data_IF_337210227428
#
_entry.id   IF_337210227428
#
_cell.length_a   1.000
_cell.length_b   1.000
_cell.length_c   1.000
_cell.angle_alpha   90.00
_cell.angle_beta   90.00
_cell.angle_gamma   90.00
#
_symmetry.space_group_name_H-M   'P 1'
#
loop_
_entity.id
_entity.type
_entity.pdbx_description
1 polymer ?
#
# COMPACT_ATOMS: atom_id res chain seq x y z
N UNK A 1 -30.15 -44.25 7.34
CA UNK A 1 -28.64 -43.79 8.33
C UNK A 1 -27.50 -44.82 8.20
N UNK A 2 -26.68 -45.16 7.01
CA UNK A 2 -25.53 -46.01 7.38
C UNK A 2 -24.66 -45.58 7.38
N UNK A 3 -23.63 -46.07 8.32
CA UNK A 3 -22.56 -45.73 9.05
C UNK A 3 -21.57 -46.48 8.09
N UNK A 4 -21.30 -45.41 6.97
CA UNK A 4 -19.94 -46.33 6.13
C UNK A 4 -18.44 -46.19 6.72
N UNK A 5 -18.46 -47.05 7.66
CA UNK A 5 -17.14 -47.57 8.23
C UNK A 5 -15.80 -47.28 7.39
N UNK A 6 -15.18 -46.04 6.87
CA UNK A 6 -14.33 -46.27 5.78
C UNK A 6 -12.90 -46.95 6.45
N UNK A 7 -12.54 -48.00 5.90
CA UNK A 7 -11.32 -48.57 6.07
C UNK A 7 -10.80 -49.85 6.37
N UNK A 8 -11.44 -50.98 5.97
CA UNK A 8 -11.44 -52.16 6.07
C UNK A 8 -12.04 -53.02 4.52
N UNK A 9 -12.11 -52.61 3.71
CA UNK A 9 -12.72 -53.05 2.19
C UNK A 9 -11.59 -52.30 1.08
N UNK A 10 -11.40 -53.27 -0.14
CA UNK A 10 -10.60 -53.32 -1.16
C UNK A 10 -11.11 -52.17 -1.44
N UNK A 11 -12.59 -52.09 -1.85
CA UNK A 11 -13.36 -51.06 -2.64
C UNK A 11 -13.07 -49.21 -1.74
N UNK A 12 -12.67 -49.33 -0.02
CA UNK A 12 -12.10 -48.03 0.43
C UNK A 12 -11.41 -47.54 0.00
N UNK A 13 -10.24 -48.04 -0.45
CA UNK A 13 -8.95 -47.92 -0.65
C UNK A 13 -8.98 -47.44 -2.30
N UNK A 14 -9.86 -47.58 -2.75
CA UNK A 14 -9.60 -47.33 -4.61
C UNK A 14 -10.38 -46.32 -4.32
N UNK A 15 -11.58 -45.81 -3.65
CA UNK A 15 -12.00 -44.89 -3.44
C UNK A 15 -11.13 -43.74 -3.04
N UNK A 16 -10.66 -44.28 -2.13
CA UNK A 16 -9.78 -43.14 -1.24
C UNK A 16 -8.45 -42.52 -2.04
N UNK A 17 -8.11 -43.99 -3.29
CA UNK A 17 -6.92 -43.62 -4.16
C UNK A 17 -7.00 -42.47 -5.26
N UNK A 18 -8.71 -42.88 -5.69
CA UNK A 18 -9.38 -41.84 -6.44
C UNK A 18 -9.83 -40.69 -6.35
N UNK A 19 -10.06 -40.14 -4.74
CA UNK A 19 -10.21 -38.61 -4.45
C UNK A 19 -8.85 -38.44 -4.11
N UNK A 20 -7.75 -38.55 -3.57
CA UNK A 20 -6.42 -37.98 -3.83
C UNK A 20 -5.96 -37.35 -5.08
N UNK A 21 -6.33 -38.56 -6.10
CA UNK A 21 -5.95 -38.29 -7.74
C UNK A 21 -6.70 -37.37 -8.10
N UNK A 22 -8.15 -36.80 -7.78
CA UNK A 22 -9.04 -36.07 -8.11
C UNK A 22 -8.59 -34.33 -8.12
N UNK A 23 -8.24 -34.42 -6.57
CA UNK A 23 -7.57 -33.85 -5.55
C UNK A 23 -6.18 -32.92 -6.42
N UNK A 24 -5.76 -34.11 -6.34
CA UNK A 24 -4.17 -33.67 -6.58
C UNK A 24 -4.48 -32.64 -8.51
N UNK A 25 -4.89 -33.48 -9.43
CA UNK A 25 -5.57 -32.94 -10.69
C UNK A 25 -6.05 -31.16 -10.70
N UNK A 26 -7.05 -31.70 -9.78
CA UNK A 26 -7.91 -29.96 -10.00
C UNK A 26 -6.73 -29.00 -9.13
N UNK A 27 -5.60 -29.34 -7.93
CA UNK A 27 -4.48 -28.63 -7.70
C UNK A 27 -3.83 -27.88 -8.74
N UNK A 28 -2.92 -29.45 -9.42
CA UNK A 28 -2.05 -29.07 -10.80
C UNK A 28 -2.80 -27.78 -11.73
N UNK A 29 -4.33 -28.44 -12.10
CA UNK A 29 -5.09 -27.04 -12.80
C UNK A 29 -4.77 -25.66 -11.99
N UNK A 30 -5.15 -25.15 -10.82
CA UNK A 30 -5.06 -24.05 -10.39
C UNK A 30 -3.54 -24.01 -10.71
N UNK A 31 -2.85 -24.20 -9.94
CA UNK A 31 -1.23 -23.94 -10.49
C UNK A 31 -1.22 -23.39 -11.74
N UNK A 32 -1.28 -24.24 -12.68
CA UNK A 32 -1.20 -24.06 -14.09
C UNK A 32 -2.11 -22.89 -14.56
N UNK A 33 -3.46 -22.82 -13.83
CA UNK A 33 -3.96 -21.62 -14.63
C UNK A 33 -3.46 -20.02 -13.38
N UNK A 34 -3.06 -19.92 -12.07
CA UNK A 34 -2.20 -18.81 -11.78
C UNK A 34 -1.00 -18.50 -12.45
N UNK A 35 -0.24 -19.55 -12.63
CA UNK A 35 0.62 -19.30 -13.87
C UNK A 35 0.25 -18.48 -15.02
N UNK A 36 -0.88 -18.76 -15.35
CA UNK A 36 -1.01 -17.80 -16.33
C UNK A 36 -1.29 -16.85 -16.64
N UNK A 37 -2.23 -16.62 -15.21
CA UNK A 37 -2.80 -15.35 -14.59
C UNK A 37 -1.18 -14.67 -14.54
N UNK A 38 -0.45 -15.02 -13.83
CA UNK A 38 0.81 -13.90 -13.42
C UNK A 38 1.45 -13.78 -14.95
N UNK A 39 1.68 -14.27 -15.69
CA UNK A 39 2.15 -13.76 -17.53
C UNK A 39 1.43 -13.07 -18.13
N UNK A 40 -0.12 -12.92 -17.69
CA UNK A 40 -0.98 -11.66 -17.89
C UNK A 40 -0.65 -10.67 -17.19
N UNK A 41 -0.56 -10.91 -15.98
CA UNK A 41 -0.33 -9.65 -14.80
C UNK A 41 0.83 -8.65 -15.37
N UNK A 42 1.84 -9.64 -15.97
CA UNK A 42 3.15 -9.47 -16.36
C UNK A 42 3.23 -8.63 -17.82
N UNK A 43 2.68 -8.98 -18.72
CA UNK A 43 2.00 -8.49 -19.57
C UNK A 43 1.55 -6.67 -19.48
N UNK A 44 0.32 -6.97 -18.50
CA UNK A 44 -0.45 -6.08 -18.51
C UNK A 44 0.32 -4.53 -18.22
N UNK A 45 1.48 -4.47 -16.91
CA UNK A 45 2.35 -4.22 -16.24
C UNK A 45 2.97 -3.86 -16.64
N UNK A 46 3.77 -4.52 -17.58
CA UNK A 46 4.50 -3.96 -18.41
C UNK A 46 4.57 -3.05 -19.40
N UNK A 47 3.33 -3.06 -20.07
CA UNK A 47 2.68 -2.04 -21.28
C UNK A 47 2.36 -0.94 -20.64
N UNK A 48 1.46 -1.10 -19.00
CA UNK A 48 0.90 0.08 -18.19
C UNK A 48 2.28 0.70 -18.11
N UNK A 49 3.51 0.23 -17.70
CA UNK A 49 5.33 1.11 -17.68
C UNK A 49 5.47 1.47 -18.63
N UNK A 50 5.99 1.09 -19.51
CA UNK A 50 5.83 1.72 -20.88
C UNK A 50 5.20 2.80 -21.56
N UNK A 51 3.75 2.69 -21.63
CA UNK A 51 2.88 3.60 -22.06
C UNK A 51 2.47 4.96 -20.80
N UNK A 52 2.56 4.73 -19.70
CA UNK A 52 1.86 5.84 -18.95
C UNK A 52 2.57 7.26 -18.79
N UNK A 53 4.05 7.12 -19.02
CA UNK A 53 5.10 8.10 -19.46
C UNK A 53 4.28 9.12 -20.90
N UNK A 54 3.59 8.75 -21.83
CA UNK A 54 3.29 9.35 -22.98
C UNK A 54 1.84 10.04 -22.12
N UNK A 55 0.85 9.63 -21.80
CA UNK A 55 -0.12 9.70 -21.16
C UNK A 55 0.17 10.43 -20.69
N UNK A 56 0.99 10.80 -19.39
CA UNK A 56 1.17 11.75 -18.69
C UNK A 56 1.82 13.07 -19.17
N UNK A 57 2.64 12.77 -20.25
CA UNK A 57 3.35 13.91 -20.90
C UNK A 57 2.20 14.77 -21.66
N UNK A 58 1.44 14.24 -22.37
CA UNK A 58 -0.06 14.82 -23.33
C UNK A 58 -1.19 15.33 -22.44
N UNK A 59 -1.19 15.10 -20.70
CA UNK A 59 -2.20 15.09 -19.82
C UNK A 59 -2.24 16.84 -19.42
N UNK A 60 -3.67 16.56 -19.09
CA UNK A 60 -3.62 17.88 -18.90
C UNK A 60 -2.99 18.40 -17.35
N UNK A 61 -2.97 19.70 -17.31
CA UNK A 61 -2.99 20.01 -15.56
C UNK A 61 -3.97 19.41 -14.53
N UNK A 62 -5.12 18.82 -15.07
CA UNK A 62 -5.57 17.97 -13.96
C UNK A 62 -5.48 16.51 -13.99
N UNK A 63 -4.41 16.14 -14.66
CA UNK A 63 -4.34 14.90 -15.03
C UNK A 63 -5.45 13.77 -15.21
N UNK A 64 -6.30 13.86 -16.18
CA UNK A 64 -7.63 13.22 -16.09
C UNK A 64 -6.97 12.25 -17.23
N UNK A 65 -6.52 11.91 -18.24
CA UNK A 65 -5.70 11.31 -19.28
C UNK A 65 -5.40 10.12 -18.36
N UNK A 66 -4.58 10.07 -17.51
CA UNK A 66 -3.59 9.06 -16.98
C UNK A 66 -4.43 8.78 -15.42
N UNK A 67 -5.35 9.76 -14.61
CA UNK A 67 -6.29 9.10 -13.93
C UNK A 67 -7.06 7.98 -14.69
N UNK A 68 -7.86 8.02 -16.24
CA UNK A 68 -8.24 7.47 -17.12
C UNK A 68 -7.56 5.99 -17.13
N UNK A 69 -6.52 6.14 -17.47
CA UNK A 69 -5.37 4.95 -18.06
C UNK A 69 -4.88 3.95 -17.12
N UNK A 70 -4.75 4.46 -15.97
CA UNK A 70 -4.56 3.63 -14.17
C UNK A 70 -6.04 3.32 -13.96
N UNK A 71 -6.93 3.52 -14.02
CA UNK A 71 -8.33 3.04 -13.68
C UNK A 71 -8.83 1.85 -14.78
N UNK A 72 -8.18 1.87 -15.76
CA UNK A 72 -8.58 0.94 -16.76
C UNK A 72 -7.41 -0.42 -16.74
N UNK A 73 -6.13 -0.06 -16.37
CA UNK A 73 -5.36 -0.88 -15.79
C UNK A 73 -5.74 -1.98 -14.58
N UNK A 74 -5.85 -1.06 -13.31
CA UNK A 74 -6.60 -1.82 -12.78
C UNK A 74 -8.27 -2.46 -12.53
N UNK A 75 -8.57 -1.88 -13.36
CA UNK A 75 -9.96 -2.97 -13.73
C UNK A 75 -9.58 -3.75 -14.30
N UNK A 76 -8.50 -4.60 -15.39
CA UNK A 76 -7.98 -5.16 -16.23
C UNK A 76 -7.50 -6.38 -14.96
N UNK A 77 -6.72 -5.52 -13.82
CA UNK A 77 -6.21 -6.35 -12.57
C UNK A 77 -7.43 -7.18 -11.63
N UNK A 78 -8.23 -6.40 -11.38
CA UNK A 78 -9.53 -6.71 -10.47
C UNK A 78 -10.35 -7.80 -11.56
N UNK A 79 -10.50 -7.47 -13.29
CA UNK A 79 -11.05 -8.91 -13.44
C UNK A 79 -10.63 -10.25 -13.39
N UNK A 80 -8.71 -9.98 -13.63
CA UNK A 80 -8.37 -11.43 -13.11
C UNK A 80 -8.34 -11.72 -11.94
N UNK A 81 -8.53 -11.22 -10.83
CA UNK A 81 -8.95 -11.49 -9.49
C UNK A 81 -10.49 -11.93 -9.56
N UNK A 82 -11.23 -11.51 -10.58
CA UNK A 82 -13.04 -11.83 -10.12
C UNK A 82 -12.30 -13.02 -10.83
N UNK A 83 -11.92 -13.75 -12.41
CA UNK A 83 -11.42 -14.89 -12.76
C UNK A 83 -11.18 -15.96 -11.65
N UNK A 84 -10.14 -15.32 -10.33
CA UNK A 84 -9.79 -16.83 -9.80
C UNK A 84 -10.60 -16.99 -8.91
N UNK A 85 -11.70 -15.97 -8.55
CA UNK A 85 -12.65 -16.22 -7.59
C UNK A 85 -13.36 -17.21 -8.30
N UNK A 86 -13.92 -17.03 -9.02
CA UNK A 86 -14.81 -17.90 -10.61
C UNK A 86 -13.96 -19.60 -10.31
N UNK A 87 -13.13 -19.36 -10.75
CA UNK A 87 -12.41 -21.04 -10.50
C UNK A 87 -12.53 -21.54 -9.30
N UNK A 88 -12.38 -21.34 -8.08
CA UNK A 88 -12.22 -21.40 -6.96
C UNK A 88 -14.44 -21.89 -6.28
N UNK A 89 -15.04 -20.64 -6.85
CA UNK A 89 -16.03 -20.81 -6.44
C UNK A 89 -16.86 -22.25 -7.64
N UNK A 90 -16.34 -22.39 -9.14
CA UNK A 90 -16.75 -23.00 -9.98
C UNK A 90 -16.41 -24.70 -9.58
N UNK A 91 -15.04 -24.94 -9.65
CA UNK A 91 -14.10 -25.56 -9.51
C UNK A 91 -13.94 -26.28 -8.45
N UNK A 92 -13.55 -25.87 -6.89
CA UNK A 92 -12.87 -26.15 -5.99
C UNK A 92 -13.76 -26.29 -4.96
N UNK A 93 -14.70 -25.65 -4.54
CA UNK A 93 -16.02 -25.82 -3.93
C UNK A 93 -16.81 -26.88 -4.26
N UNK A 94 -17.20 -27.20 -5.27
CA UNK A 94 -18.36 -27.70 -5.35
C UNK A 94 -17.60 -29.04 -4.98
N UNK A 95 -16.56 -29.69 -5.06
CA UNK A 95 -15.51 -30.66 -5.17
C UNK A 95 -15.85 -31.04 -3.73
N UNK A 96 -15.26 -30.00 -2.86
CA UNK A 96 -15.11 -29.84 -1.79
C UNK A 96 -16.79 -30.51 -0.93
N UNK A 97 -17.49 -29.78 -1.28
CA UNK A 97 -19.28 -29.64 -0.66
C UNK A 97 -19.07 -31.39 -0.86
N UNK A 98 -18.88 -31.85 -2.09
CA UNK A 98 -19.54 -33.36 -2.77
C UNK A 98 -19.14 -34.24 -1.43
N UNK A 99 -17.90 -33.85 -1.18
CA UNK A 99 -16.98 -35.26 -0.43
C UNK A 99 -17.48 -34.89 1.48
N UNK A 100 -17.72 -33.59 1.47
CA UNK A 100 -17.82 -32.87 2.67
C UNK A 100 -18.88 -33.96 3.67
N UNK A 101 -19.61 -34.23 3.25
CA UNK A 101 -20.95 -34.57 3.74
C UNK A 101 -21.02 -35.63 3.59
N UNK A 102 -20.46 -36.79 2.90
CA UNK A 102 -19.94 -38.23 2.56
C UNK A 102 -18.88 -38.83 3.52
N UNK A 103 -17.61 -37.75 3.73
CA UNK A 103 -16.59 -38.33 4.68
C UNK A 103 -17.00 -38.08 6.19
N UNK A 104 -16.86 -39.43 6.91
CA UNK A 104 -17.07 -39.17 8.47
C UNK A 104 -16.26 -38.10 9.05
N UNK A 105 -16.30 -37.11 9.98
CA UNK A 105 -15.57 -36.28 10.54
C UNK A 105 -14.71 -36.92 11.42
N UNK A 106 -13.53 -36.55 11.67
CA UNK A 106 -12.17 -37.33 11.85
C UNK A 106 -11.84 -38.46 11.03
N UNK A 107 -12.00 -39.07 10.26
CA UNK A 107 -11.40 -40.05 8.79
C UNK A 107 -10.66 -39.02 8.62
N UNK A 108 -9.23 -39.98 7.97
CA UNK A 108 -7.97 -39.58 6.81
C UNK A 108 -8.03 -39.07 5.87
N UNK A 109 -9.41 -39.35 5.26
CA UNK A 109 -10.01 -38.62 4.20
C UNK A 109 -10.72 -37.09 4.18
N UNK A 110 -11.41 -37.18 5.81
CA UNK A 110 -11.81 -35.58 5.80
C UNK A 110 -10.71 -34.80 5.84
N UNK A 111 -9.72 -35.14 6.82
CA UNK A 111 -8.10 -34.43 7.20
C UNK A 111 -7.98 -33.51 5.90
N UNK A 112 -7.45 -34.85 4.91
CA UNK A 112 -6.84 -34.09 3.62
C UNK A 112 -7.87 -33.26 2.55
N UNK A 113 -8.92 -33.92 2.66
CA UNK A 113 -10.08 -32.88 1.91
C UNK A 113 -10.00 -31.38 2.45
N UNK A 114 -10.04 -31.32 3.34
CA UNK A 114 -9.62 -30.03 4.36
C UNK A 114 -8.51 -29.11 4.02
N UNK A 115 -7.57 -30.36 4.11
CA UNK A 115 -6.42 -29.65 4.42
C UNK A 115 -5.87 -29.43 2.36
N UNK A 116 -6.24 -29.93 1.54
CA UNK A 116 -6.34 -29.47 0.07
C UNK A 116 -7.40 -28.04 -0.03
N UNK A 117 -8.41 -28.08 0.59
CA UNK A 117 -9.48 -26.53 0.62
C UNK A 117 -8.13 -25.90 1.04
N UNK A 118 -7.83 -25.41 2.17
CA UNK A 118 -6.92 -24.94 2.52
C UNK A 118 -5.63 -24.37 2.06
N UNK A 119 -5.36 -25.20 0.95
CA UNK A 119 -3.91 -25.11 0.49
C UNK A 119 -4.26 -24.42 -0.66
N UNK A 120 -5.28 -24.54 -1.62
CA UNK A 120 -6.44 -24.07 -3.44
C UNK A 120 -6.24 -22.81 -2.00
N UNK A 121 -7.35 -22.43 -1.42
CA UNK A 121 -7.62 -20.80 -0.88
C UNK A 121 -6.00 -20.04 -0.18
N UNK A 122 -5.46 -20.67 0.28
CA UNK A 122 -3.85 -20.07 0.33
C UNK A 122 -2.86 -19.50 -0.61
N UNK A 123 -3.43 -20.20 -1.67
CA UNK A 123 -2.40 -20.23 -2.91
C UNK A 123 -3.07 -19.06 -3.96
N UNK A 124 -4.53 -19.15 -3.26
CA UNK A 124 -5.37 -17.98 -4.06
C UNK A 124 -5.00 -16.60 -3.44
N UNK A 125 -5.33 -16.51 -2.11
CA UNK A 125 -5.15 -15.29 -0.82
C UNK A 125 -3.71 -14.75 -1.18
N UNK A 126 -2.68 -15.47 -1.28
CA UNK A 126 -1.11 -15.23 -1.77
C UNK A 126 -0.98 -14.63 -3.12
N UNK A 127 -1.81 -15.40 -4.13
CA UNK A 127 -1.69 -14.21 -5.33
C UNK A 127 -2.70 -13.13 -5.24
N UNK A 128 -3.40 -13.19 -4.88
CA UNK A 128 -4.10 -11.67 -4.89
C UNK A 128 -4.07 -10.95 -3.73
N UNK A 129 -2.75 -11.30 -3.20
CA UNK A 129 -2.02 -10.30 -2.29
C UNK A 129 -0.51 -9.69 -3.27
N UNK A 130 -0.21 -10.77 -3.71
CA UNK A 130 1.01 -10.26 -4.84
C UNK A 130 0.51 -9.57 -6.24
N UNK A 131 -0.41 -9.37 -6.83
CA UNK A 131 -1.33 -9.10 -7.49
C UNK A 131 -1.77 -7.43 -7.25
N UNK A 132 -1.93 -7.31 -5.74
CA UNK A 132 -2.08 -5.84 -5.21
C UNK A 132 -1.28 -5.07 -5.15
N UNK A 133 0.18 -5.88 -4.84
CA UNK A 133 1.63 -5.18 -4.38
C UNK A 133 1.97 -4.89 -5.84
N UNK A 134 2.11 -5.99 -6.46
CA UNK A 134 2.57 -5.83 -7.97
C UNK A 134 1.84 -4.22 -8.86
N UNK A 135 0.41 -4.15 -8.70
CA UNK A 135 -0.46 -3.14 -9.30
C UNK A 135 0.23 -1.65 -8.66
N UNK A 136 0.26 -1.74 -7.36
CA UNK A 136 0.65 -0.68 -6.59
C UNK A 136 1.98 -0.31 -6.67
N UNK A 137 3.16 -1.21 -6.74
CA UNK A 137 4.21 -1.34 -7.36
C UNK A 137 4.71 -0.44 -8.87
N UNK A 138 4.19 -0.79 -9.70
CA UNK A 138 3.94 -0.20 -11.29
C UNK A 138 3.32 0.81 -11.24
N UNK A 139 1.72 1.14 -10.48
CA UNK A 139 1.86 3.03 -10.28
C UNK A 139 2.45 3.51 -10.18
N UNK A 140 3.28 3.23 -8.76
CA UNK A 140 4.19 4.14 -7.97
C UNK A 140 5.45 4.26 -9.15
N UNK A 141 5.83 3.09 -9.60
CA UNK A 141 6.91 3.72 -10.73
C UNK A 141 6.70 4.57 -12.00
N UNK A 142 5.61 4.52 -11.84
CA UNK A 142 5.08 5.78 -13.26
C UNK A 142 4.63 6.76 -12.89
N UNK A 143 4.11 6.82 -11.55
CA UNK A 143 3.50 8.38 -10.38
C UNK A 143 4.88 9.03 -10.04
N UNK A 144 6.10 8.47 -10.35
CA UNK A 144 7.47 9.09 -10.19
C UNK A 144 7.50 10.46 -10.79
N UNK A 145 6.88 11.16 -11.32
CA UNK A 145 6.99 12.54 -11.20
C UNK A 145 7.93 13.10 -10.57
N UNK A 146 9.05 13.27 -11.25
CA UNK A 146 10.32 14.14 -10.08
C UNK A 146 9.82 15.41 -9.98
N UNK A 147 9.17 15.53 -9.20
CA UNK A 147 8.73 17.06 -8.81
C UNK A 147 10.24 18.18 -8.60
N UNK A 148 10.99 17.82 -8.50
CA UNK A 148 12.52 18.44 -8.14
C UNK A 148 12.24 19.24 -9.55
N UNK A 149 12.94 19.16 -10.80
CA UNK A 149 12.60 20.11 -12.15
C UNK A 149 11.39 20.56 -12.51
N UNK A 150 10.10 20.37 -11.56
CA UNK A 150 8.87 20.85 -11.82
C UNK A 150 8.72 22.44 -10.96
N UNK A 151 9.52 22.03 -9.92
CA UNK A 151 9.38 22.78 -8.51
C UNK A 151 10.49 23.96 -8.89
N UNK A 152 11.33 23.64 -9.67
CA UNK A 152 12.61 24.67 -9.98
C UNK A 152 12.35 25.44 -11.00
N UNK A 153 11.12 25.21 -11.77
CA UNK A 153 10.93 25.73 -13.28
C UNK A 153 9.60 26.82 -12.44
N UNK A 154 8.67 26.50 -11.30
CA UNK A 154 7.99 26.77 -10.97
C UNK A 154 8.10 28.25 -10.16
N UNK A 155 9.66 28.01 -9.57
CA UNK A 155 9.92 28.75 -8.62
C UNK A 155 10.65 29.68 -9.44
N UNK A 156 11.29 29.56 -10.49
CA UNK A 156 12.44 30.69 -11.26
C UNK A 156 11.19 31.11 -12.17
N UNK A 157 9.79 30.66 -12.59
CA UNK A 157 8.34 31.61 -13.18
C UNK A 157 8.12 32.65 -12.19
N UNK A 158 7.92 32.03 -11.23
CA UNK A 158 7.55 32.59 -10.00
C UNK A 158 8.51 34.23 -9.47
N UNK A 159 10.00 34.04 -9.71
CA UNK A 159 10.69 35.45 -9.38
C UNK A 159 10.81 35.92 -10.57
N UNK A 160 10.84 35.54 -12.14
CA UNK A 160 10.83 36.19 -13.35
C UNK A 160 9.66 37.00 -13.13
N UNK A 161 8.38 36.35 -13.02
CA UNK A 161 7.24 37.16 -12.19
C UNK A 161 7.33 38.74 -11.38
N UNK A 162 8.13 38.36 -10.71
CA UNK A 162 8.18 39.42 -9.44
C UNK A 162 8.82 40.19 -9.85
N UNK A 163 10.11 39.99 -11.01
CA UNK A 163 11.08 40.65 -11.66
C UNK A 163 9.95 42.19 -12.79
N UNK A 164 9.15 41.81 -12.78
CA UNK A 164 8.08 42.32 -14.00
C UNK A 164 6.74 43.30 -13.39
N UNK A 165 7.26 43.38 -11.60
CA UNK A 165 6.57 44.32 -11.12
C UNK A 165 6.49 45.88 -10.64
N UNK A 166 5.93 46.72 -11.14
CA UNK A 166 6.60 48.48 -11.20
C UNK A 166 5.36 48.67 -10.24
N UNK A 167 6.18 49.66 -9.52
CA UNK A 167 5.19 50.69 -8.82
C UNK A 167 4.44 51.14 -9.50
N UNK A 168 3.04 51.26 -8.94
CA UNK A 168 2.06 52.30 -9.84
C UNK A 168 1.87 53.86 -10.16
N UNK A 169 3.03 54.09 -8.90
CA UNK A 169 3.36 56.00 -8.79
C UNK A 169 4.28 55.99 -9.22
N UNK A 170 5.49 55.85 -9.08
CA UNK A 170 6.68 55.98 -9.51
C UNK A 170 7.74 55.24 -11.17
N UNK A 171 6.69 53.66 -11.48
CA UNK A 171 7.26 53.29 -12.02
C UNK A 171 8.83 52.39 -12.22
N UNK A 172 9.05 52.73 -10.59
CA UNK A 172 10.47 51.78 -9.90
C UNK A 172 9.73 49.99 -10.16
N UNK A 173 10.51 49.19 -9.87
CA UNK A 173 10.26 47.95 -9.54
C UNK A 173 9.85 47.78 -8.34
N UNK A 174 9.38 46.54 -7.87
CA UNK A 174 9.07 46.15 -6.51
C UNK A 174 9.92 45.55 -6.72
N UNK A 175 10.69 45.53 -5.12
CA UNK A 175 11.37 44.59 -4.51
C UNK A 175 10.86 43.39 -3.70
N UNK A 176 10.20 42.50 -4.07
CA UNK A 176 9.48 41.13 -3.75
C UNK A 176 10.61 40.27 -2.76
N UNK A 177 10.46 40.10 -1.62
CA UNK A 177 11.67 39.10 -0.98
C UNK A 177 11.65 37.91 -0.40
N UNK A 178 10.58 37.51 -0.82
CA UNK A 178 9.78 36.18 -0.28
C UNK A 178 8.34 35.98 -0.72
N UNK A 179 8.03 34.79 -0.88
CA UNK A 179 6.76 34.21 -1.53
C UNK A 179 5.96 34.60 -1.07
N UNK A 180 5.05 35.53 -1.21
CA UNK A 180 3.50 35.49 -0.89
C UNK A 180 2.82 34.67 -1.19
N UNK A 181 1.97 34.03 -0.85
CA UNK A 181 0.64 33.09 -0.82
C UNK A 181 -1.16 34.18 -0.81
N UNK A 182 -0.78 35.06 -0.09
CA UNK A 182 -1.92 35.99 -0.36
C UNK A 182 -1.74 37.51 -0.69
N UNK A 183 -2.74 38.29 -0.82
CA UNK A 183 -2.17 39.54 -1.29
C UNK A 183 -1.73 40.82 -0.58
N UNK A 184 0.02 41.14 -0.51
CA UNK A 184 0.23 41.40 0.37
C UNK A 184 0.89 43.15 -0.23
N UNK A 185 0.88 44.47 0.81
CA UNK A 185 1.40 45.32 0.74
C UNK A 185 2.70 45.23 0.82
N UNK A 186 3.18 45.83 -0.43
CA UNK A 186 4.95 46.16 -0.49
C UNK A 186 5.24 47.85 -0.91
N UNK A 187 5.95 47.90 0.20
CA UNK A 187 6.53 49.45 0.10
C UNK A 187 7.47 49.45 -1.20
N UNK A 188 7.11 50.77 -1.96
CA UNK A 188 8.33 50.78 -3.38
C UNK A 188 9.48 51.47 -1.88
N UNK A 189 10.73 50.84 -2.77
CA UNK A 189 12.33 51.55 -2.30
C UNK A 189 12.05 53.02 -2.97
N UNK A 190 12.10 53.38 -3.75
CA UNK A 190 11.76 54.97 -3.73
C UNK A 190 11.23 55.82 -3.57
N UNK A 191 10.00 55.62 -4.15
CA UNK A 191 8.75 56.37 -3.67
C UNK A 191 7.88 56.37 -2.14
N UNK A 192 8.08 55.12 -1.37
CA UNK A 192 7.83 54.63 -0.14
C UNK A 192 6.12 54.25 -0.49
N UNK A 193 5.30 54.41 -1.53
CA UNK A 193 4.26 54.15 -1.95
C UNK A 193 3.78 52.95 -1.63
N UNK A 194 2.59 52.56 -0.63
CA UNK A 194 2.02 50.92 -0.58
C UNK A 194 1.62 50.52 -2.07
N UNK A 195 2.30 49.71 -2.46
CA UNK A 195 1.03 48.95 -3.32
C UNK A 195 0.90 47.39 -2.87
N UNK A 196 -0.34 46.94 -4.01
CA UNK A 196 -0.97 45.44 -3.83
C UNK A 196 -0.01 44.83 -4.26
N UNK A 197 0.66 43.78 -3.89
CA UNK A 197 1.30 42.39 -4.65
C UNK A 197 0.21 40.94 -4.80
N UNK A 198 -0.37 40.96 -5.40
CA UNK A 198 -1.08 39.43 -6.02
C UNK A 198 -0.39 38.42 -6.74
N UNK A 199 -0.11 37.42 -5.55
CA UNK A 199 0.52 36.39 -6.28
C UNK A 199 0.31 35.48 -7.33
N UNK A 200 -0.92 35.67 -7.16
CA UNK A 200 -1.80 35.08 -8.40
C UNK A 200 -2.34 33.29 -8.22
N UNK A 201 -2.21 32.19 -9.16
CA UNK A 201 -2.73 31.21 -8.77
C UNK A 201 -0.80 30.40 -8.77
N UNK A 202 0.08 31.22 -9.16
CA UNK A 202 1.22 30.55 -9.29
C UNK A 202 1.59 30.11 -7.82
N UNK A 203 1.58 30.93 -6.64
CA UNK A 203 2.30 30.78 -5.52
C UNK A 203 2.00 29.92 -4.57
N UNK A 204 0.04 29.74 -4.95
CA UNK A 204 -0.47 28.22 -4.78
C UNK A 204 -0.33 27.32 -5.12
N UNK A 205 0.19 26.93 -6.53
CA UNK A 205 0.44 25.49 -7.31
C UNK A 205 2.27 25.21 -6.64
N UNK A 206 3.19 26.21 -6.34
CA UNK A 206 4.26 26.02 -5.68
C UNK A 206 4.25 25.47 -4.33
N UNK A 207 3.38 26.00 -3.35
CA UNK A 207 2.76 25.54 -2.34
C UNK A 207 2.50 24.09 -2.44
N UNK A 208 1.80 23.62 -3.26
CA UNK A 208 0.87 22.48 -3.68
C UNK A 208 2.27 21.67 -4.13
N UNK A 209 3.39 22.22 -4.82
CA UNK A 209 4.14 20.63 -5.63
C UNK A 209 5.36 21.24 -4.48
N UNK A 210 5.92 21.66 -3.66
CA UNK A 210 6.61 21.82 -2.29
C UNK A 210 6.19 20.25 -1.63
N UNK A 211 4.84 20.29 -1.14
CA UNK A 211 4.21 19.47 -0.84
C UNK A 211 4.60 18.17 -1.47
N UNK A 212 4.35 17.85 -2.56
CA UNK A 212 4.24 16.59 -3.51
C UNK A 212 5.81 16.27 -3.62
N UNK A 213 6.78 16.90 -3.27
CA UNK A 213 8.52 16.97 -3.12
C UNK A 213 8.57 16.68 -1.62
N UNK A 214 8.47 16.73 -0.71
CA UNK A 214 9.16 16.69 0.30
C UNK A 214 8.07 15.25 0.88
N UNK A 215 6.86 14.85 0.31
CA UNK A 215 6.44 13.62 0.26
C UNK A 215 7.32 13.03 -0.78
N UNK A 216 7.65 12.99 -1.79
CA UNK A 216 9.05 12.06 -2.38
C UNK A 216 9.97 12.01 -2.08
N UNK A 217 10.90 12.87 -1.34
CA UNK A 217 12.30 13.12 -0.57
C UNK A 217 11.97 12.10 0.40
N UNK A 218 10.93 12.23 1.24
CA UNK A 218 10.45 11.04 2.39
C UNK A 218 9.72 9.93 2.44
N UNK A 219 9.65 9.73 1.23
CA UNK A 219 9.47 8.16 1.09
C UNK A 219 9.81 7.11 1.06
N UNK A 220 10.93 6.94 1.55
CA UNK A 220 11.64 6.07 2.00
C UNK A 220 11.57 5.52 3.24
N UNK A 221 11.00 6.45 4.40
CA UNK A 221 10.69 6.66 5.84
C UNK A 221 8.68 5.84 5.92
N UNK A 222 8.30 6.34 4.76
CA UNK A 222 6.60 5.26 4.71
C UNK A 222 7.01 4.28 4.04
N UNK A 223 7.75 3.68 2.96
CA UNK A 223 8.33 2.44 2.43
C UNK A 223 8.94 1.15 3.90
N UNK A 224 9.48 2.10 4.52
CA UNK A 224 10.41 1.36 5.75
C UNK A 224 9.00 1.21 6.67
N UNK A 225 8.19 1.77 6.89
CA UNK A 225 6.96 1.70 7.84
C UNK A 225 6.04 0.66 7.22
N UNK A 226 5.74 0.41 5.88
CA UNK A 226 4.75 -0.68 5.26
C UNK A 226 5.89 -1.93 5.37
N UNK A 227 6.77 -2.02 5.08
CA UNK A 227 7.74 -2.96 5.20
C UNK A 227 7.78 -3.49 6.76
N UNK A 228 7.95 -3.05 7.72
CA UNK A 228 7.63 -3.40 9.27
C UNK A 228 6.09 -4.04 9.32
N UNK A 229 5.40 -3.20 8.83
CA UNK A 229 4.19 -3.60 9.14
C UNK A 229 3.76 -5.13 8.31
N UNK A 230 3.88 -5.03 7.37
CA UNK A 230 4.22 -6.58 6.45
C UNK A 230 4.98 -7.67 7.50
N UNK A 231 5.90 -7.40 7.90
CA UNK A 231 6.48 -7.72 8.98
C UNK A 231 6.29 -8.43 10.06
N UNK A 232 5.40 -7.46 10.53
CA UNK A 232 4.90 -8.23 11.43
C UNK A 232 3.90 -8.98 11.53
N UNK A 233 2.96 -8.62 10.41
CA UNK A 233 1.64 -9.63 9.78
C UNK A 233 1.67 -10.89 9.81
N UNK A 234 3.55 -11.02 8.84
CA UNK A 234 4.45 -12.14 8.39
C UNK A 234 4.40 -13.15 9.62
N UNK A 235 5.02 -12.50 10.36
CA UNK A 235 5.61 -12.76 11.85
C UNK A 235 4.24 -13.62 13.06
N UNK A 236 3.11 -12.86 12.59
CA UNK A 236 1.79 -13.47 13.51
C UNK A 236 1.78 -14.72 12.51
N UNK A 237 1.55 -14.90 11.30
CA UNK A 237 1.08 -15.61 10.83
C UNK A 237 2.13 -17.25 10.68
N UNK A 238 3.45 -16.85 10.97
CA UNK A 238 4.18 -17.77 11.20
C UNK A 238 4.18 -18.19 12.93
N UNK A 239 4.10 -17.65 13.70
CA UNK A 239 3.52 -17.43 15.25
C UNK A 239 2.72 -18.88 14.46
N UNK A 240 1.28 -18.16 14.07
CA UNK A 240 0.30 -18.96 14.50
C UNK A 240 0.08 -20.28 13.72
N UNK A 241 0.98 -20.75 12.52
CA UNK A 241 1.24 -22.00 11.75
C UNK A 241 1.73 -22.80 13.06
N UNK A 242 2.97 -22.19 13.14
CA UNK A 242 3.99 -22.71 14.77
C UNK A 242 3.09 -23.39 15.93
N UNK A 243 1.84 -22.43 16.12
CA UNK A 243 0.92 -23.27 17.27
C UNK A 243 0.01 -23.75 16.75
N UNK A 244 -0.40 -24.02 15.31
CA UNK A 244 -1.20 -25.12 14.85
C UNK A 244 -0.32 -26.28 15.09
N UNK A 245 0.87 -26.28 15.20
CA UNK A 245 2.26 -27.54 15.00
C UNK A 245 2.56 -28.42 16.77
N UNK A 246 2.10 -27.92 17.50
CA UNK A 246 2.42 -27.84 18.72
C UNK A 246 1.81 -28.96 19.12
N UNK A 247 2.45 -30.30 20.20
CA UNK A 247 1.90 -31.50 20.92
C UNK A 247 1.15 -30.64 22.36
N UNK A 248 0.13 -30.98 22.56
CA UNK A 248 -0.38 -30.42 24.26
C UNK A 248 0.35 -30.90 24.70
N UNK A 249 1.73 -31.96 25.13
CA UNK A 249 2.65 -31.84 25.82
C UNK A 249 3.35 -30.13 25.81
N UNK A 250 3.66 -30.10 24.95
CA UNK A 250 4.55 -28.77 24.36
C UNK A 250 3.69 -27.44 24.77
N UNK A 251 2.69 -27.35 24.67
CA UNK A 251 1.76 -26.35 25.03
C UNK A 251 1.25 -26.21 26.30
N UNK A 252 1.72 -27.41 27.43
CA UNK A 252 1.11 -27.59 28.98
C UNK A 252 2.69 -27.27 29.59
N UNK A 253 3.98 -27.91 28.92
CA UNK A 253 4.93 -27.54 29.76
C UNK A 253 5.58 -25.89 29.51
N UNK A 254 4.71 -25.46 28.44
CA UNK A 254 5.88 -24.03 27.76
C UNK A 254 7.22 -24.27 27.43
N UNK A 255 7.42 -25.27 27.07
CA UNK A 255 8.94 -26.03 27.41
C UNK A 255 9.29 -26.56 25.73
N UNK A 256 10.64 -26.57 25.12
CA UNK A 256 11.02 -27.02 23.95
C UNK A 256 10.94 -26.48 22.63
N UNK A 257 11.89 -26.66 22.15
CA UNK A 257 12.45 -26.21 20.43
C UNK A 257 11.03 -25.10 20.28
N UNK A 258 10.45 -25.63 19.83
CA UNK A 258 9.22 -25.06 19.01
C UNK A 258 8.60 -23.94 20.38
N UNK A 259 8.30 -24.26 21.41
CA UNK A 259 8.48 -22.78 22.25
C UNK A 259 8.96 -21.63 22.10
N UNK A 260 10.62 -22.04 22.51
CA UNK A 260 11.90 -21.07 22.08
C UNK A 260 11.45 -20.33 20.98
N UNK A 261 11.19 -21.32 20.05
CA UNK A 261 10.78 -20.47 18.63
C UNK A 261 9.74 -19.59 18.47
N UNK A 262 8.58 -19.60 19.06
CA UNK A 262 7.55 -18.78 19.31
C UNK A 262 7.87 -17.54 19.97
N UNK A 263 8.34 -17.81 21.46
CA UNK A 263 9.38 -16.59 22.13
C UNK A 263 10.13 -15.68 21.07
N UNK A 264 10.88 -16.36 20.44
CA UNK A 264 11.78 -15.40 19.38
C UNK A 264 10.71 -14.98 18.39
N UNK A 265 9.81 -15.36 18.15
CA UNK A 265 9.29 -14.72 16.98
C UNK A 265 7.86 -13.34 17.11
N UNK A 266 7.77 -13.74 18.76
CA UNK A 266 6.73 -13.06 19.49
C UNK A 266 7.48 -11.44 19.66
N UNK A 267 9.05 -11.61 20.23
CA UNK A 267 10.06 -10.66 20.83
C UNK A 267 10.10 -10.21 19.27
N UNK A 268 10.05 -10.40 17.92
CA UNK A 268 10.26 -9.56 16.92
C UNK A 268 9.24 -9.19 16.58
N UNK A 269 7.85 -9.81 16.84
CA UNK A 269 6.56 -9.31 16.07
C UNK A 269 6.22 -8.03 17.16
N UNK A 270 6.42 -7.94 18.49
CA UNK A 270 6.58 -6.67 19.39
C UNK A 270 7.16 -5.76 18.97
N UNK A 271 8.94 -6.03 18.69
CA UNK A 271 9.71 -5.06 17.97
C UNK A 271 9.08 -4.42 16.82
N UNK A 272 8.85 -5.08 15.69
CA UNK A 272 8.00 -4.38 14.09
C UNK A 272 6.81 -3.61 14.47
N UNK A 273 5.93 -4.44 15.75
CA UNK A 273 4.86 -3.29 15.96
C UNK A 273 5.07 -2.02 16.95
N UNK A 274 6.40 -1.92 17.69
CA UNK A 274 6.82 -1.01 18.14
C UNK A 274 7.39 0.13 17.23
N UNK A 275 8.25 -0.19 16.50
CA UNK A 275 8.92 0.39 14.98
C UNK A 275 8.28 1.10 14.02
N UNK A 276 7.08 0.59 13.64
CA UNK A 276 6.05 0.83 12.82
C UNK A 276 5.52 2.33 12.75
N UNK A 277 4.81 2.73 13.87
CA UNK A 277 4.75 4.15 14.08
C UNK A 277 5.38 4.97 14.21
N UNK A 278 6.15 4.26 15.15
CA UNK A 278 8.05 5.72 15.20
C UNK A 278 8.57 5.80 13.70
N UNK A 279 8.51 4.62 12.30
CA UNK A 279 8.92 4.99 11.13
C UNK A 279 7.48 6.09 10.45
N UNK A 280 6.42 5.79 10.75
CA UNK A 280 5.18 6.95 10.32
C UNK A 280 5.30 8.42 11.06
N UNK A 281 6.02 7.97 12.22
CA UNK A 281 5.59 9.84 12.76
C UNK A 281 7.30 10.25 12.20
N UNK A 282 8.29 9.69 11.97
CA UNK A 282 9.63 10.08 11.27
C UNK A 282 9.62 10.80 9.36
N UNK A 283 8.35 9.72 9.09
CA UNK A 283 7.91 10.09 7.96
C UNK A 283 7.22 11.97 7.77
N UNK A 284 5.97 11.97 8.67
CA UNK A 284 5.63 13.41 8.51
C UNK A 284 6.56 14.35 9.83
N UNK A 285 7.61 14.04 10.45
CA UNK A 285 8.12 14.95 10.30
C UNK A 285 9.08 15.70 9.25
N UNK A 286 9.60 14.29 8.69
CA UNK A 286 10.85 14.88 7.66
C UNK A 286 9.96 15.37 6.91
N UNK A 287 8.71 15.11 6.30
CA UNK A 287 7.66 16.10 5.52
C UNK A 287 7.96 17.38 5.52
N UNK A 288 7.45 17.91 6.89
CA UNK A 288 7.35 19.57 7.48
C UNK A 288 9.02 19.89 7.36
N UNK A 289 10.20 19.41 7.75
CA UNK A 289 11.62 19.47 7.85
C UNK A 289 11.66 20.04 6.13
N UNK A 290 11.51 18.83 5.26
CA UNK A 290 11.91 18.72 3.61
C UNK A 290 11.16 20.24 3.44
N UNK A 291 9.68 20.25 3.57
CA UNK A 291 8.90 21.77 3.33
C UNK A 291 9.22 22.88 4.15
N UNK A 292 10.02 22.77 4.86
CA UNK A 292 10.78 23.93 5.48
C UNK A 292 11.91 24.05 4.60
N UNK A 293 12.81 23.14 4.17
CA UNK A 293 13.68 23.63 3.47
C UNK A 293 13.35 24.41 1.79
N UNK A 294 12.39 24.04 1.29
CA UNK A 294 12.17 24.11 0.10
C UNK A 294 11.00 25.77 -0.01
N UNK A 295 10.29 26.18 0.81
CA UNK A 295 9.36 27.16 1.46
C UNK A 295 10.06 27.69 3.14
N UNK A 296 11.10 28.07 3.09
CA UNK A 296 11.57 29.24 4.66
C UNK A 296 10.83 29.70 4.84
N UNK A 297 9.77 30.54 4.25
CA UNK A 297 8.98 32.22 4.58
C UNK A 297 7.97 31.10 5.03
N UNK A 298 7.53 30.11 5.37
CA UNK A 298 6.53 29.51 5.65
C UNK A 298 7.00 28.72 6.72
N UNK A 299 7.99 28.57 7.54
CA UNK A 299 8.93 27.90 8.72
C UNK A 299 7.65 27.73 9.73
N UNK A 300 7.12 28.76 10.23
CA UNK A 300 6.51 29.06 11.32
C UNK A 300 4.61 28.10 11.47
N UNK A 301 4.28 28.30 10.03
CA UNK A 301 3.17 27.70 10.02
C UNK A 301 3.21 26.43 9.54
N UNK A 302 4.65 25.82 8.66
CA UNK A 302 4.65 24.44 8.95
C UNK A 302 4.71 24.11 10.14
N UNK A 303 5.30 24.25 11.61
CA UNK A 303 5.85 23.76 12.85
C UNK A 303 4.40 23.63 13.24
N UNK A 304 3.67 25.06 13.40
CA UNK A 304 1.77 24.81 14.03
C UNK A 304 1.32 24.19 13.66
N UNK A 305 1.21 23.80 12.26
CA UNK A 305 0.54 22.52 11.60
C UNK A 305 0.88 21.29 12.02
N UNK A 306 1.83 21.25 11.86
CA UNK A 306 2.78 19.85 12.63
C UNK A 306 1.83 19.55 14.19
N UNK A 307 2.37 20.42 15.16
CA UNK A 307 1.68 20.25 16.61
C UNK A 307 0.65 19.98 16.34
N UNK A 308 -0.49 21.49 15.47
CA UNK A 308 -1.82 20.67 15.89
C UNK A 308 -2.27 19.35 14.66
N UNK A 309 -1.75 18.78 13.94
CA UNK A 309 -1.57 17.32 13.77
C UNK A 309 -1.50 16.44 14.49
N UNK A 310 -0.04 16.01 14.98
CA UNK A 310 0.21 15.60 16.77
C UNK A 310 -0.52 15.80 17.60
N UNK A 311 -1.14 17.12 17.76
CA UNK A 311 -2.26 17.18 19.56
C UNK A 311 -3.40 16.45 19.01
N UNK A 312 -3.92 16.46 17.52
CA UNK A 312 -4.57 15.50 17.11
C UNK A 312 -4.68 13.97 17.00
N UNK A 313 -3.72 13.54 16.83
CA UNK A 313 -3.40 12.33 16.66
C UNK A 313 -3.59 11.75 18.39
N UNK A 314 -3.01 12.31 19.31
CA UNK A 314 -3.01 11.83 20.93
C UNK A 314 -4.06 12.14 21.30
N UNK A 315 -5.12 12.95 20.86
CA UNK A 315 -6.48 13.00 21.07
C UNK A 315 -7.07 11.92 20.87
N UNK A 316 -7.03 11.37 19.41
CA UNK A 316 -7.65 10.01 19.21
C UNK A 316 -6.90 8.75 19.58
N UNK A 317 -5.61 8.60 19.90
CA UNK A 317 -5.36 7.67 20.80
C UNK A 317 -5.62 7.73 22.00
N UNK A 318 -6.06 8.81 23.00
CA UNK A 318 -6.45 8.75 23.87
C UNK A 318 -7.87 8.51 24.51
N UNK A 319 -8.28 9.11 23.31
CA UNK A 319 -10.09 8.30 23.36
C UNK A 319 -10.19 6.89 22.43
N UNK A 320 -9.62 5.86 22.12
CA UNK A 320 -8.81 4.55 21.84
C UNK A 320 -8.90 3.67 23.54
N UNK A 321 -7.97 4.76 24.21
CA UNK A 321 -7.46 3.94 25.43
C UNK A 321 -8.12 4.36 26.74
N UNK A 322 -9.57 5.29 26.46
CA UNK A 322 -10.69 5.40 27.16
C UNK A 322 -11.46 4.63 27.21
N UNK A 323 -11.70 3.40 26.26
CA UNK A 323 -12.73 2.77 25.81
C UNK A 323 -11.79 0.97 26.25
N UNK A 324 -10.78 1.04 27.70
CA UNK A 324 -11.03 -0.54 27.85
C UNK A 324 -11.90 -0.51 29.02
#
# INVERSE_FOLDING_TARGET
>A
MGLFNWGQSQEDKQEYEALKSELATLENRLDAFLAKLNERVDALLSGFIEEAPSVMAEDDRFGQAYYRFSSAMKGQAGSMREKLREVLEKQIEPVYSRYSDTLSAGSEGYSILHEWRHRCARKADEWEEQLQHRVDEATEQVERKDYEPVFAQMMNDYWQQCQLINCRQCGANLNIKQVYYYSAYVACSHCQTQNIFEPGTIARDIEHTARKLAEQRSKHFMDAHERRKREERSLYQQMHELQLTLSMEERVKRSGPKYEQLLSLESKRLQAESEAPELLDRYYRNIFDELTKLLPDLEEHHEKFFKSLQANYQRYESKRSTNL
#
